data_IF_615403135472
#
_entry.id   IF_615403135472
#
_cell.length_a   1.000
_cell.length_b   1.000
_cell.length_c   1.000
_cell.angle_alpha   90.00
_cell.angle_beta   90.00
_cell.angle_gamma   90.00
#
_symmetry.space_group_name_H-M   'P 1'
#
loop_
_entity.id
_entity.type
_entity.pdbx_description
1 polymer ?
#
# COMPACT_ATOMS: atom_id res chain seq x y z
N UNK A 1 14.29 12.06 -19.82
CA UNK A 1 13.78 11.69 -19.71
C UNK A 1 13.97 10.60 -18.41
N UNK A 2 13.53 10.62 -17.45
CA UNK A 2 13.39 9.66 -16.23
C UNK A 2 12.14 8.75 -16.32
N UNK A 3 12.16 7.79 -17.16
CA UNK A 3 11.14 7.09 -16.73
C UNK A 3 10.64 6.63 -15.93
N UNK A 4 9.73 6.55 -15.35
CA UNK A 4 9.06 6.13 -13.85
C UNK A 4 8.71 4.54 -14.01
N UNK A 5 9.95 3.97 -13.59
CA UNK A 5 9.54 2.58 -12.98
C UNK A 5 8.39 2.21 -12.46
N UNK A 6 8.05 1.04 -12.74
CA UNK A 6 7.00 0.08 -12.04
C UNK A 6 7.58 -0.61 -11.28
N UNK A 7 7.40 -0.82 -9.78
CA UNK A 7 8.11 -1.46 -8.64
C UNK A 7 7.99 -3.22 -9.08
N UNK A 8 9.30 -3.46 -8.78
CA UNK A 8 9.83 -5.29 -8.97
C UNK A 8 9.36 -6.13 -7.95
N UNK A 9 9.11 -6.97 -7.79
CA UNK A 9 8.35 -8.11 -6.82
C UNK A 9 9.84 -8.23 -5.98
N UNK A 10 10.85 -8.14 -6.16
CA UNK A 10 11.71 -7.78 -5.29
C UNK A 10 11.93 -6.79 -4.48
N UNK A 11 11.48 -5.33 -4.76
CA UNK A 11 11.88 -4.41 -4.00
C UNK A 11 10.64 -4.13 -3.38
N UNK A 12 9.15 -4.91 -3.74
CA UNK A 12 8.36 -5.03 -2.63
C UNK A 12 8.26 -6.15 -1.41
N UNK A 13 9.06 -7.12 -1.64
CA UNK A 13 9.73 -7.90 -0.41
C UNK A 13 10.51 -7.09 0.15
N UNK A 14 11.54 -6.87 -0.15
CA UNK A 14 12.42 -5.73 0.71
C UNK A 14 11.61 -4.73 1.79
N UNK A 15 10.54 -4.12 1.50
CA UNK A 15 10.08 -3.41 2.34
C UNK A 15 9.26 -4.25 3.50
N UNK A 16 8.77 -5.79 3.52
CA UNK A 16 8.08 -6.38 4.22
C UNK A 16 8.88 -7.60 3.84
N UNK A 17 9.54 -7.76 4.77
CA UNK A 17 10.39 -9.70 5.04
C UNK A 17 8.68 -10.55 5.11
N UNK A 18 8.20 -10.02 5.77
CA UNK A 18 6.65 -11.46 5.26
C UNK A 18 6.41 -12.10 4.14
N UNK A 19 6.49 -11.17 3.34
CA UNK A 19 6.21 -11.38 1.38
C UNK A 19 7.15 -12.18 1.15
N UNK A 20 8.03 -12.78 1.79
CA UNK A 20 8.51 -13.85 1.40
C UNK A 20 8.44 -15.48 1.02
N UNK A 21 7.23 -15.46 1.65
CA UNK A 21 6.26 -16.76 1.57
C UNK A 21 4.88 -16.51 0.58
N UNK A 22 4.84 -15.22 0.20
CA UNK A 22 3.96 -14.78 -0.60
C UNK A 22 4.12 -15.27 -2.19
N UNK A 23 3.44 -15.68 -3.19
CA UNK A 23 3.85 -16.16 -4.49
C UNK A 23 4.09 -14.96 -5.18
N UNK A 24 4.94 -15.14 -5.93
CA UNK A 24 5.61 -14.17 -6.92
C UNK A 24 4.16 -14.15 -7.84
N UNK A 25 3.14 -14.27 -8.71
CA UNK A 25 2.17 -14.08 -8.42
C UNK A 25 0.78 -13.33 -8.11
N UNK A 26 0.72 -13.08 -6.48
CA UNK A 26 0.30 -12.78 -5.49
C UNK A 26 0.42 -11.44 -5.75
N UNK A 27 1.93 -10.94 -5.51
CA UNK A 27 2.92 -10.00 -5.24
C UNK A 27 2.72 -8.87 -6.80
N UNK A 28 3.02 -9.84 -7.78
CA UNK A 28 3.01 -9.19 -9.32
C UNK A 28 1.24 -8.34 -9.48
N UNK A 29 0.10 -8.82 -9.44
CA UNK A 29 -1.20 -8.87 -8.65
C UNK A 29 -1.28 -7.60 -8.34
N UNK A 30 -0.94 -7.27 -7.10
CA UNK A 30 -0.70 -6.23 -6.54
C UNK A 30 0.44 -5.01 -6.95
N UNK A 31 1.22 -5.52 -7.47
CA UNK A 31 1.83 -4.79 -8.06
C UNK A 31 1.20 -3.70 -9.05
N UNK A 32 0.37 -4.58 -10.16
CA UNK A 32 -0.66 -4.06 -11.23
C UNK A 32 -1.65 -3.16 -10.91
N UNK A 33 -2.54 -4.11 -9.84
CA UNK A 33 -3.30 -2.92 -9.17
C UNK A 33 -3.11 -1.54 -8.66
N UNK A 34 -1.85 -1.94 -8.21
CA UNK A 34 -1.10 -0.54 -7.10
C UNK A 34 -0.59 0.48 -7.93
N UNK A 35 0.09 0.33 -9.38
CA UNK A 35 0.11 1.03 -10.40
C UNK A 35 -0.50 1.57 -11.31
N UNK A 36 -1.58 0.88 -11.31
CA UNK A 36 -3.56 1.72 -11.91
C UNK A 36 -3.53 2.98 -11.33
N UNK A 37 -3.34 2.64 -10.00
CA UNK A 37 -3.63 3.34 -8.48
C UNK A 37 -2.80 4.89 -9.13
N UNK A 38 -1.93 4.44 -9.03
CA UNK A 38 -0.31 5.75 -8.47
C UNK A 38 -0.71 6.40 -10.07
N UNK A 39 -0.78 5.91 -11.45
CA UNK A 39 -0.98 6.31 -12.64
C UNK A 39 -1.74 7.15 -12.63
N UNK A 40 -3.05 6.73 -12.34
CA UNK A 40 -4.96 7.12 -11.94
C UNK A 40 -4.55 8.86 -11.10
N UNK A 41 -3.26 8.56 -10.19
CA UNK A 41 -3.49 9.79 -8.87
C UNK A 41 -2.36 11.05 -9.11
N UNK A 42 -1.82 10.67 -10.11
CA UNK A 42 -1.14 12.04 -11.19
C UNK A 42 0.46 12.31 -10.29
N UNK A 43 0.98 10.79 -9.44
CA UNK A 43 2.14 11.46 -8.80
C UNK A 43 2.69 11.65 -9.52
N UNK A 44 4.36 12.48 -8.85
CA UNK A 44 5.45 12.83 -9.82
C UNK A 44 6.22 11.40 -9.87
N UNK A 45 7.07 11.17 -11.21
CA UNK A 45 7.63 10.66 -11.61
C UNK A 45 8.49 9.76 -10.46
N UNK A 46 8.72 10.17 -9.89
CA UNK A 46 10.29 10.99 -8.87
C UNK A 46 9.46 9.66 -7.57
N UNK A 47 8.51 9.74 -6.96
CA UNK A 47 7.60 8.96 -6.20
C UNK A 47 6.40 8.16 -6.51
N UNK A 48 6.37 7.69 -8.41
CA UNK A 48 5.78 6.90 -8.49
C UNK A 48 5.86 5.51 -7.93
N UNK A 49 7.09 5.01 -8.32
CA UNK A 49 7.65 3.89 -7.54
C UNK A 49 7.79 3.10 -6.29
N UNK A 50 7.88 4.40 -5.18
CA UNK A 50 7.70 4.68 -3.82
C UNK A 50 6.61 3.92 -3.57
N UNK A 51 5.32 5.12 -4.33
CA UNK A 51 4.06 5.26 -3.74
C UNK A 51 2.96 3.49 -4.10
N UNK A 52 3.70 3.13 -4.93
CA UNK A 52 3.65 2.17 -5.74
C UNK A 52 3.92 0.63 -4.82
N UNK A 53 4.93 0.60 -4.77
CA UNK A 53 5.82 -0.48 -3.31
C UNK A 53 5.00 -0.35 -2.06
N UNK A 54 4.31 0.59 -1.57
CA UNK A 54 3.67 0.25 -0.83
C UNK A 54 2.59 0.40 -0.72
N UNK A 55 2.30 0.79 -1.47
CA UNK A 55 0.66 0.24 -2.12
C UNK A 55 0.38 -1.18 -2.67
N UNK A 56 1.32 -1.41 -2.83
CA UNK A 56 1.43 -3.15 -3.21
C UNK A 56 1.29 -3.85 -2.22
N UNK A 57 2.46 -3.48 -1.25
CA UNK A 57 2.62 -4.03 0.27
C UNK A 57 1.83 -4.07 0.75
N UNK A 58 0.51 -2.99 0.82
CA UNK A 58 -0.39 -2.81 1.53
C UNK A 58 -2.01 -3.66 1.44
N UNK A 59 -1.47 -3.63 -0.33
CA UNK A 59 -2.78 -4.63 -0.62
C UNK A 59 -2.83 -6.01 -0.36
N UNK A 60 -1.17 -6.58 -0.14
CA UNK A 60 -1.27 -7.94 0.26
C UNK A 60 -1.13 -8.67 2.07
N UNK A 61 -2.70 -8.47 2.00
CA UNK A 61 -3.13 -8.97 3.43
C UNK A 61 -2.75 -10.23 3.90
N UNK A 62 -2.47 -10.35 5.17
CA UNK A 62 -2.08 -11.48 6.07
C UNK A 62 -3.19 -12.56 5.99
N UNK A 63 -2.65 -13.68 5.18
CA UNK A 63 -4.02 -14.65 5.85
C UNK A 63 -4.17 -15.04 7.26
N UNK A 64 -2.98 -14.73 7.99
CA UNK A 64 -3.42 -14.45 9.63
C UNK A 64 -4.78 -14.03 9.95
N UNK A 65 -4.67 -12.71 9.65
CA UNK A 65 -6.03 -11.52 9.82
C UNK A 65 -7.61 -12.21 9.54
N UNK A 66 -7.44 -13.18 8.41
CA UNK A 66 -7.95 -13.09 7.68
C UNK A 66 -9.13 -14.69 8.70
N UNK A 67 -7.54 -15.39 9.32
CA UNK A 67 -8.36 -16.64 10.09
C UNK A 67 -8.88 -15.73 11.85
N UNK A 68 -8.22 -15.06 12.37
CA UNK A 68 -7.92 -13.64 13.36
C UNK A 68 -9.59 -13.08 13.39
N UNK A 69 -10.10 -13.32 12.09
CA UNK A 69 -11.84 -12.59 11.66
C UNK A 69 -12.75 -13.44 11.92
N UNK A 70 -12.07 -14.89 11.53
CA UNK A 70 -13.34 -15.97 11.33
C UNK A 70 -13.53 -16.54 13.04
N UNK A 71 -12.87 -15.95 14.10
CA UNK A 71 -13.26 -16.28 15.63
C UNK A 71 -13.22 -15.06 16.48
N UNK A 72 -14.23 -14.41 15.98
CA UNK A 72 -14.86 -13.40 17.07
C UNK A 72 -16.13 -13.55 16.86
N UNK A 73 -16.80 -14.28 17.63
CA UNK A 73 -18.55 -14.37 17.68
C UNK A 73 -18.70 -13.10 18.84
N UNK A 74 -19.46 -12.08 18.49
CA UNK A 74 -20.38 -11.32 19.16
C UNK A 74 -19.51 -9.77 20.13
N UNK A 75 -18.19 -9.65 19.76
CA UNK A 75 -17.91 -8.38 20.35
C UNK A 75 -17.59 -7.22 19.11
N UNK A 76 -18.29 -6.33 19.21
CA UNK A 76 -17.94 -4.85 19.04
C UNK A 76 -17.08 -4.49 17.82
N UNK A 77 -17.70 -3.65 16.76
CA UNK A 77 -17.38 -2.77 15.89
C UNK A 77 -15.98 -2.08 16.64
N UNK A 78 -15.01 -2.53 17.04
CA UNK A 78 -13.65 -1.35 17.34
C UNK A 78 -13.09 -1.69 15.42
N UNK A 79 -13.02 -0.80 15.10
CA UNK A 79 -12.29 -0.85 13.76
C UNK A 79 -10.84 -0.87 15.18
N UNK A 80 -10.34 -2.07 14.78
CA UNK A 80 -8.95 -2.47 14.76
C UNK A 80 -8.63 -1.58 13.64
N UNK A 81 -7.97 -1.08 14.66
CA UNK A 81 -6.53 0.39 14.20
C UNK A 81 -5.06 -0.39 13.84
N UNK A 82 -5.33 -1.79 12.96
CA UNK A 82 -4.24 -2.31 12.71
C UNK A 82 -3.50 -1.36 11.78
N UNK A 83 -2.11 -1.29 12.28
CA UNK A 83 -1.33 -0.05 11.74
C UNK A 83 -0.72 -0.78 10.79
N UNK A 84 -1.35 -0.60 9.34
CA UNK A 84 -0.73 -1.19 8.21
C UNK A 84 0.39 0.03 8.02
N UNK A 85 1.31 0.08 8.46
CA UNK A 85 2.26 0.97 8.02
C UNK A 85 2.31 1.41 6.68
N UNK A 86 2.50 0.11 5.76
CA UNK A 86 2.46 0.45 4.45
C UNK A 86 1.21 1.03 3.44
N UNK A 87 -0.04 1.14 4.47
CA UNK A 87 -0.95 1.78 3.55
C UNK A 87 -1.14 3.69 4.03
N UNK A 88 -0.39 3.68 5.44
CA UNK A 88 -0.02 4.87 6.20
C UNK A 88 1.50 5.62 5.63
N UNK A 89 2.22 5.05 4.93
CA UNK A 89 3.20 5.38 4.14
C UNK A 89 2.65 5.78 2.69
N UNK A 90 1.78 4.81 1.82
CA UNK A 90 1.00 5.36 1.02
C UNK A 90 0.20 6.61 0.88
N UNK A 91 -0.27 6.51 2.12
CA UNK A 91 -1.68 7.76 1.92
C UNK A 91 -0.71 8.78 2.38
N UNK A 92 0.57 8.97 3.21
CA UNK A 92 1.21 10.04 3.68
C UNK A 92 2.07 10.35 2.16
N UNK A 93 2.25 9.69 1.23
CA UNK A 93 3.07 10.04 -0.41
C UNK A 93 1.58 11.04 -0.95
N UNK A 94 0.38 10.38 -1.14
CA UNK A 94 -1.35 10.80 -1.57
C UNK A 94 -1.05 12.12 -1.61
N UNK A 95 -1.41 12.29 0.36
CA UNK A 95 -1.61 13.87 0.93
C UNK A 95 -0.53 14.44 0.06
N UNK A 96 0.73 14.69 0.04
CA UNK A 96 1.86 14.77 -0.34
C UNK A 96 1.86 15.70 -1.88
N UNK A 97 1.58 14.24 -2.55
CA UNK A 97 1.89 14.04 -4.05
C UNK A 97 1.17 13.75 -5.12
N UNK A 98 -0.30 13.49 -4.32
CA UNK A 98 -1.51 13.11 -5.08
C UNK A 98 -2.38 13.63 -5.32
N UNK A 99 -2.79 13.68 -6.73
CA UNK A 99 -4.11 14.49 -6.88
C UNK A 99 -4.56 16.05 -6.04
N UNK A 100 -3.01 16.57 -6.55
CA UNK A 100 -3.02 18.36 -6.41
C UNK A 100 -2.98 18.54 -5.17
N UNK A 101 -2.78 17.43 -4.00
CA UNK A 101 -1.61 18.62 -3.30
C UNK A 101 -2.80 19.33 -1.81
N UNK A 102 -3.91 18.95 -1.61
CA UNK A 102 -4.91 19.90 -0.90
C UNK A 102 -4.46 19.50 1.07
N UNK A 103 -3.28 20.08 1.18
CA UNK A 103 -3.24 19.74 2.37
C UNK A 103 -4.48 20.35 3.41
N UNK A 104 -5.18 19.14 3.73
CA UNK A 104 -6.12 20.30 4.77
C UNK A 104 -4.90 19.59 6.07
N UNK A 105 -4.24 21.01 6.81
CA UNK A 105 -4.36 21.27 7.99
C UNK A 105 -5.58 21.44 8.64
N UNK A 106 -5.53 20.42 9.52
CA UNK A 106 -6.15 20.58 10.82
C UNK A 106 -5.90 21.45 11.34
N UNK A 107 -5.89 22.93 12.27
CA UNK A 107 -5.29 23.72 12.83
C UNK A 107 -6.24 23.04 14.09
N UNK A 108 -5.80 22.65 15.66
CA UNK A 108 -6.03 22.30 16.52
C UNK A 108 -5.85 23.47 17.33
#
# INVERSE_FOLDING_TARGET
MDEADKSTIQNVRLIRSDLSKVSDDTIQLAIDDAWTEVQSRGFPTQYQEQACRYLAASLISREDDRVSLKQVGDLKKQYFKGVNAWADRYKYLLSQFGDGGSLRIVVI
#
